data_IF_419345869706
#
_entry.id   IF_419345869706
#
_cell.length_a   1.000
_cell.length_b   1.000
_cell.length_c   1.000
_cell.angle_alpha   90.00
_cell.angle_beta   90.00
_cell.angle_gamma   90.00
#
_symmetry.space_group_name_H-M   'P 1'
#
loop_
_entity.id
_entity.type
_entity.pdbx_description
1 polymer ?
#
# COMPACT_ATOMS: atom_id res chain seq x y z
N UNK A 1 12.01 14.44 -9.81
CA UNK A 1 12.30 13.04 -8.89
C UNK A 1 10.82 12.61 -9.17
N UNK A 2 10.90 11.10 -9.55
CA UNK A 2 9.88 10.21 -9.59
C UNK A 2 9.18 9.34 -8.74
N UNK A 3 7.84 9.86 -8.56
CA UNK A 3 7.13 8.66 -7.55
C UNK A 3 8.03 6.91 -7.63
N UNK A 4 8.43 6.40 -6.28
CA UNK A 4 8.41 4.92 -6.33
C UNK A 4 6.88 4.20 -6.27
N UNK A 5 7.04 3.32 -7.07
CA UNK A 5 5.66 2.31 -7.65
C UNK A 5 6.27 1.19 -6.94
N UNK A 6 5.08 0.81 -6.06
CA UNK A 6 5.21 -1.02 -6.32
C UNK A 6 3.39 -1.41 -5.46
N UNK A 7 3.67 -2.64 -4.93
CA UNK A 7 2.03 -3.20 -5.00
C UNK A 7 2.17 -3.54 -3.63
N UNK A 8 1.30 -3.96 -3.30
CA UNK A 8 0.94 -5.13 -1.72
C UNK A 8 0.42 -6.87 -2.26
N UNK A 9 0.26 -7.36 -2.23
CA UNK A 9 -0.52 -8.32 -2.18
C UNK A 9 -2.04 -8.67 -1.53
N UNK A 10 -3.00 -8.58 -2.64
CA UNK A 10 -4.42 -8.44 -2.28
C UNK A 10 -4.92 -9.63 -1.03
N UNK A 11 -3.62 -10.46 -0.49
CA UNK A 11 -3.80 -11.19 0.77
C UNK A 11 -3.56 -10.19 1.69
N UNK A 12 -3.11 -9.13 1.63
CA UNK A 12 -2.35 -8.46 2.60
C UNK A 12 -3.45 -7.73 3.41
N UNK A 13 -4.62 -7.16 2.70
CA UNK A 13 -6.14 -6.23 3.11
C UNK A 13 -6.72 -7.25 4.36
N UNK A 14 -7.48 -6.14 5.67
CA UNK A 14 -7.95 -6.52 6.40
C UNK A 14 -8.90 -5.57 6.83
N UNK A 15 -9.75 -6.18 7.71
CA UNK A 15 -11.10 -4.86 8.27
C UNK A 15 -10.50 -3.79 9.06
N UNK A 16 -11.61 -2.95 9.34
CA UNK A 16 -11.21 -1.91 9.95
C UNK A 16 -10.95 -2.33 11.62
N UNK A 17 -11.19 -3.14 11.95
CA UNK A 17 -10.68 -3.67 13.72
C UNK A 17 -10.18 -5.31 13.30
N UNK A 18 -9.80 -5.60 12.37
CA UNK A 18 -9.11 -6.37 12.38
C UNK A 18 -7.58 -6.86 12.75
N UNK A 19 -7.42 -7.87 13.41
CA UNK A 19 -5.97 -7.73 13.97
C UNK A 19 -4.91 -7.68 12.81
N UNK A 20 -3.68 -7.07 12.89
CA UNK A 20 -2.60 -6.60 12.30
C UNK A 20 -1.33 -7.80 12.41
N UNK A 21 -1.56 -9.31 11.64
CA UNK A 21 -0.70 -10.18 11.63
C UNK A 21 0.57 -10.07 11.45
N UNK A 22 1.59 -9.55 12.33
CA UNK A 22 3.27 -9.19 12.63
C UNK A 22 3.81 -10.69 12.17
N UNK A 23 4.34 -10.51 11.03
CA UNK A 23 5.14 -12.05 10.63
C UNK A 23 6.52 -12.31 11.69
N UNK A 24 6.52 -13.71 11.52
CA UNK A 24 7.57 -14.25 12.26
C UNK A 24 8.94 -13.16 11.80
N UNK A 25 9.68 -13.34 13.31
CA UNK A 25 10.84 -12.73 13.18
C UNK A 25 11.33 -10.96 12.63
N UNK A 26 9.69 -10.39 12.62
CA UNK A 26 9.76 -9.18 12.68
C UNK A 26 10.63 -8.34 13.84
N UNK A 27 11.43 -7.13 13.29
CA UNK A 27 12.24 -6.55 14.26
C UNK A 27 12.08 -4.61 14.09
N UNK A 28 11.36 -4.50 12.65
CA UNK A 28 11.32 -3.16 12.82
C UNK A 28 9.41 -3.10 11.87
N UNK A 29 8.52 -3.42 12.34
CA UNK A 29 7.41 -3.62 11.90
C UNK A 29 7.20 -1.62 12.38
N UNK A 30 6.35 -1.04 11.06
CA UNK A 30 6.02 -0.08 11.35
C UNK A 30 4.99 0.30 10.83
N UNK A 31 3.86 1.63 11.09
CA UNK A 31 2.60 1.48 10.44
C UNK A 31 2.88 3.05 9.53
N UNK A 32 2.32 3.41 8.67
CA UNK A 32 2.20 4.23 7.57
C UNK A 32 0.63 4.63 7.44
N UNK A 33 -0.05 5.77 7.87
CA UNK A 33 -1.24 6.35 7.87
C UNK A 33 -1.45 7.07 6.29
N UNK A 34 -2.14 6.27 5.22
CA UNK A 34 -2.33 7.23 3.93
C UNK A 34 -3.55 7.51 3.25
N UNK A 35 -3.42 8.53 2.76
CA UNK A 35 -4.73 8.30 2.05
C UNK A 35 -5.16 7.20 0.92
N UNK A 36 -5.79 6.70 0.87
CA UNK A 36 -6.19 5.74 -0.16
C UNK A 36 -7.28 6.49 -1.26
N UNK A 37 -6.91 5.81 -2.78
CA UNK A 37 -7.86 6.39 -4.03
C UNK A 37 -8.61 5.25 -4.53
N UNK A 38 -9.65 4.75 -4.16
CA UNK A 38 -10.74 3.56 -5.25
C UNK A 38 -10.73 4.20 -5.86
N UNK A 39 -10.43 3.38 -7.19
CA UNK A 39 -10.70 3.96 -8.96
C UNK A 39 -11.76 3.23 -9.20
N UNK A 40 -12.67 4.10 -9.69
CA UNK A 40 -14.09 3.53 -9.68
C UNK A 40 -14.42 2.80 -11.49
N UNK A 41 -13.55 3.74 -12.36
CA UNK A 41 -13.71 3.34 -14.00
C UNK A 41 -12.18 2.92 -14.34
N UNK A 42 -12.13 1.91 -15.20
CA UNK A 42 -11.11 1.60 -16.03
C UNK A 42 -10.59 2.58 -17.19
N UNK A 43 -9.35 2.75 -16.60
CA UNK A 43 -8.89 3.96 -17.25
C UNK A 43 -7.05 3.94 -17.84
N UNK A 44 -6.54 4.42 -18.63
CA UNK A 44 -5.05 4.70 -18.96
C UNK A 44 -4.79 5.77 -19.33
N UNK A 45 -3.36 6.89 -19.23
CA UNK A 45 -3.11 7.89 -20.16
C UNK A 45 -3.84 9.02 -19.16
N UNK A 46 -4.60 9.33 -18.44
CA UNK A 46 -5.36 10.15 -17.74
C UNK A 46 -4.66 11.18 -17.50
N UNK A 47 -4.91 12.51 -18.09
CA UNK A 47 -4.91 13.73 -17.59
C UNK A 47 -4.91 14.60 -15.79
N UNK A 48 -4.23 15.34 -15.29
CA UNK A 48 -4.17 15.32 -14.47
C UNK A 48 -5.97 15.76 -14.05
N UNK A 49 -6.20 17.12 -14.53
CA UNK A 49 -7.44 17.79 -14.80
C UNK A 49 -8.57 16.79 -14.95
N UNK A 50 -8.67 15.64 -15.21
CA UNK A 50 -9.64 14.68 -15.14
C UNK A 50 -9.53 13.53 -14.33
N UNK A 51 -8.74 13.58 -13.72
CA UNK A 51 -8.32 12.53 -12.75
C UNK A 51 -9.32 12.37 -11.41
N UNK A 52 -10.04 12.81 -10.87
CA UNK A 52 -11.41 12.54 -10.25
C UNK A 52 -12.41 12.11 -10.75
N UNK A 53 -12.60 12.28 -12.23
CA UNK A 53 -13.83 11.69 -12.63
C UNK A 53 -13.88 10.10 -12.87
N UNK A 54 -12.61 9.44 -12.65
CA UNK A 54 -11.99 8.22 -12.26
C UNK A 54 -12.34 7.97 -10.86
N UNK A 55 -12.22 8.29 -9.63
CA UNK A 55 -12.41 8.34 -8.31
C UNK A 55 -13.87 7.71 -8.04
N UNK A 56 -13.99 6.60 -7.42
CA UNK A 56 -15.09 6.30 -6.69
C UNK A 56 -15.11 6.87 -5.00
N UNK A 57 -14.11 6.75 -4.46
CA UNK A 57 -13.72 7.22 -3.46
C UNK A 57 -12.61 7.38 -2.79
N UNK A 58 -12.56 7.58 -1.25
CA UNK A 58 -11.44 7.36 -0.85
C UNK A 58 -11.35 6.61 0.69
N UNK A 59 -10.38 5.83 0.81
CA UNK A 59 -10.25 5.45 2.19
C UNK A 59 -9.00 5.87 2.93
N UNK A 60 -9.14 5.16 4.35
CA UNK A 60 -7.73 5.27 5.03
C UNK A 60 -7.19 4.11 5.29
N UNK A 61 -6.29 3.95 4.78
CA UNK A 61 -5.35 2.96 4.68
C UNK A 61 -4.10 2.80 5.88
N UNK A 62 -3.58 1.63 6.14
CA UNK A 62 -2.59 1.86 7.12
C UNK A 62 -1.25 0.88 6.07
N UNK A 63 -0.23 1.33 5.49
CA UNK A 63 0.96 0.67 5.22
C UNK A 63 1.53 -0.17 5.89
N UNK A 64 1.39 -0.51 6.55
CA UNK A 64 2.13 -1.56 7.52
C UNK A 64 3.55 -2.02 6.67
N UNK A 65 4.38 -1.72 7.22
CA UNK A 65 5.93 -2.43 6.65
C UNK A 65 6.67 -2.78 7.55
N UNK A 66 6.99 -3.94 7.58
CA UNK A 66 8.12 -4.27 8.36
C UNK A 66 9.50 -4.12 7.25
N UNK A 67 9.94 -2.83 8.29
CA UNK A 67 11.53 -2.30 7.54
C UNK A 67 12.48 -3.17 7.47
N UNK A 68 13.04 -4.26 8.12
CA UNK A 68 13.61 -5.24 7.94
C UNK A 68 14.16 -5.93 6.73
N UNK A 69 13.10 -6.60 6.56
CA UNK A 69 11.95 -7.39 5.22
C UNK A 69 12.61 -6.65 3.97
N UNK A 70 12.34 -5.36 4.09
CA UNK A 70 12.04 -4.13 3.07
C UNK A 70 13.48 -4.16 2.29
N UNK A 71 14.03 -3.41 3.50
CA UNK A 71 15.50 -2.69 3.33
C UNK A 71 16.65 -3.98 3.21
N UNK A 72 16.54 -4.65 4.02
CA UNK A 72 18.02 -5.47 5.05
C UNK A 72 17.95 -6.83 4.11
N UNK A 73 16.70 -7.49 3.38
CA UNK A 73 16.47 -8.57 3.58
C UNK A 73 16.60 -8.96 1.60
N UNK A 74 17.10 -7.97 1.08
CA UNK A 74 17.41 -7.73 -0.48
C UNK A 74 15.75 -8.04 -1.08
N UNK A 75 15.88 -7.64 -2.43
CA UNK A 75 14.58 -7.75 -3.14
C UNK A 75 14.06 -6.01 -3.54
N UNK A 76 12.63 -6.64 -3.86
CA UNK A 76 11.64 -5.39 -3.53
C UNK A 76 10.81 -4.84 -2.50
N UNK A 77 9.79 -4.39 -2.49
CA UNK A 77 9.49 -3.87 -1.13
C UNK A 77 8.24 -4.87 -0.54
N UNK A 78 7.91 -5.01 -1.95
CA UNK A 78 6.89 -6.15 -1.25
C UNK A 78 7.10 -7.22 -0.17
N UNK A 79 8.49 -7.46 -0.10
CA UNK A 79 8.72 -8.79 1.34
C UNK A 79 8.15 -8.10 2.39
N UNK A 80 8.50 -6.61 2.85
CA UNK A 80 8.31 -5.97 3.97
C UNK A 80 6.47 -5.52 3.84
N UNK A 81 6.13 -5.18 2.77
CA UNK A 81 5.05 -4.89 3.09
C UNK A 81 3.68 -5.49 2.20
N UNK A 82 3.52 -6.45 1.75
CA UNK A 82 2.74 -7.79 1.39
C UNK A 82 2.33 -8.62 2.42
#
# INVERSE_FOLDING_TARGET
AEPVLFMKSTTAYVGPNDDIVIPKNSVKTDWEVELAVVIGKRTSYVEEADASTYIAGYVLHNDVSEREFQLERSGTWDKGKG
#
